data_IF_705672194194
#
_entry.id   IF_705672194194
#
_cell.length_a   1.000
_cell.length_b   1.000
_cell.length_c   1.000
_cell.angle_alpha   90.00
_cell.angle_beta   90.00
_cell.angle_gamma   90.00
#
_symmetry.space_group_name_H-M   'P 1'
#
loop_
_entity.id
_entity.type
_entity.pdbx_description
1 polymer ?
#
# COMPACT_ATOMS: atom_id res chain seq x y z
N UNK A 1 -25.32 -8.12 -2.87
CA UNK A 1 -24.80 -6.68 -3.75
C UNK A 1 -23.14 -7.19 -3.03
N UNK A 2 -22.29 -6.30 -3.60
CA UNK A 2 -21.28 -6.50 -3.04
C UNK A 2 -20.88 -5.04 -2.27
N UNK A 3 -20.62 -5.04 -0.92
CA UNK A 3 -20.18 -3.62 -0.19
C UNK A 3 -19.23 -2.69 -0.88
N UNK A 4 -19.47 -1.48 -0.77
CA UNK A 4 -18.48 -0.75 -1.06
C UNK A 4 -16.96 -0.76 -0.44
N UNK A 5 -16.98 -1.16 0.42
CA UNK A 5 -15.86 -1.85 1.36
C UNK A 5 -15.00 -2.90 0.94
N UNK A 6 -15.96 -3.94 0.45
CA UNK A 6 -15.28 -4.97 0.18
C UNK A 6 -14.40 -4.81 -1.78
N UNK A 7 -15.42 -4.07 -2.34
CA UNK A 7 -14.11 -3.19 -3.79
C UNK A 7 -12.73 -2.70 -3.71
N UNK A 8 -13.70 -1.72 -1.92
CA UNK A 8 -12.23 -0.95 -1.86
C UNK A 8 -10.97 -1.64 -1.76
N UNK A 9 -11.52 -3.10 -1.01
CA UNK A 9 -10.39 -3.83 -0.31
C UNK A 9 -9.71 -4.47 -1.44
N UNK A 10 -10.13 -5.41 -2.48
CA UNK A 10 -9.94 -5.69 -3.29
C UNK A 10 -9.28 -5.13 -4.09
N UNK A 11 -9.43 -3.74 -4.81
CA UNK A 11 -8.88 -3.14 -5.43
C UNK A 11 -7.62 -2.43 -4.24
N UNK A 12 -7.37 -2.78 -3.02
CA UNK A 12 -6.12 -2.65 -2.45
C UNK A 12 -5.14 -3.78 -2.61
N UNK A 13 -5.82 -4.80 -2.50
CA UNK A 13 -5.71 -6.34 -2.77
C UNK A 13 -4.79 -6.47 -4.10
N UNK A 14 -5.63 -5.97 -5.45
CA UNK A 14 -5.12 -6.22 -6.60
C UNK A 14 -3.54 -5.45 -6.85
N UNK A 15 -3.90 -4.01 -6.37
CA UNK A 15 -2.67 -3.26 -6.42
C UNK A 15 -1.20 -3.74 -5.72
N UNK A 16 -1.74 -4.39 -4.44
CA UNK A 16 -0.21 -4.64 -3.88
C UNK A 16 0.15 -5.98 -4.40
N UNK A 17 -0.64 -6.66 -4.83
CA UNK A 17 -0.58 -8.24 -5.07
C UNK A 17 0.77 -7.77 -6.69
N UNK A 18 -0.21 -7.04 -7.36
CA UNK A 18 0.68 -6.35 -9.15
C UNK A 18 2.28 -5.71 -8.40
N UNK A 19 2.10 -5.23 -7.65
CA UNK A 19 3.34 -4.43 -7.13
C UNK A 19 4.50 -5.76 -6.67
N UNK A 20 3.83 -6.79 -6.42
CA UNK A 20 4.80 -8.16 -5.69
C UNK A 20 4.70 -8.64 -6.68
N UNK A 21 4.21 -8.96 -8.14
CA UNK A 21 4.36 -9.60 -8.91
C UNK A 21 5.57 -8.80 -9.92
N UNK A 22 5.38 -7.42 -10.03
CA UNK A 22 6.45 -6.90 -11.37
C UNK A 22 7.71 -6.70 -10.30
N UNK A 23 7.79 -6.69 -9.19
CA UNK A 23 8.67 -6.37 -8.13
C UNK A 23 9.81 -7.84 -8.22
N UNK A 24 8.91 -9.28 -8.52
CA UNK A 24 9.14 -10.61 -8.49
C UNK A 24 10.12 -10.51 -9.82
N UNK A 25 9.34 -10.12 -10.94
CA UNK A 25 10.00 -10.02 -12.25
C UNK A 25 11.17 -9.00 -12.43
N UNK A 26 11.10 -7.61 -11.45
CA UNK A 26 12.44 -7.10 -11.27
C UNK A 26 13.56 -8.14 -11.00
N UNK A 27 13.52 -8.34 -9.67
CA UNK A 27 14.53 -9.01 -9.64
C UNK A 27 15.01 -9.89 -10.24
N UNK A 28 14.36 -11.70 -10.88
CA UNK A 28 14.40 -12.02 -11.89
C UNK A 28 15.75 -11.78 -12.81
N UNK A 29 15.15 -10.76 -13.22
CA UNK A 29 15.75 -9.73 -14.58
C UNK A 29 17.26 -9.35 -14.08
N UNK A 30 17.39 -8.80 -12.65
CA UNK A 30 18.99 -7.98 -12.18
C UNK A 30 19.73 -9.65 -12.11
N UNK A 31 19.22 -10.58 -11.37
CA UNK A 31 19.85 -11.78 -11.28
C UNK A 31 20.06 -12.74 -12.65
N UNK A 32 19.46 -12.83 -13.56
CA UNK A 32 19.82 -12.92 -14.77
C UNK A 32 21.02 -12.24 -15.63
N UNK A 33 20.98 -10.89 -15.60
CA UNK A 33 22.06 -10.10 -15.82
C UNK A 33 23.49 -10.32 -14.79
N UNK A 34 23.16 -10.39 -13.69
CA UNK A 34 24.40 -10.77 -12.90
C UNK A 34 25.04 -12.35 -13.73
N UNK A 35 24.47 -12.99 -13.42
CA UNK A 35 24.94 -14.61 -14.69
C UNK A 35 25.37 -14.25 -15.92
N UNK A 36 24.99 -13.76 -16.45
CA UNK A 36 24.74 -13.59 -17.88
C UNK A 36 26.29 -12.68 -18.26
N UNK A 37 26.83 -11.73 -17.39
CA UNK A 37 27.97 -11.14 -17.02
C UNK A 37 28.97 -12.07 -16.92
N UNK A 38 28.88 -12.90 -15.49
CA UNK A 38 29.88 -13.81 -14.82
C UNK A 38 30.30 -14.71 -16.19
N UNK A 39 29.10 -14.91 -17.71
CA UNK A 39 29.95 -15.90 -18.41
C UNK A 39 30.70 -14.87 -19.41
N UNK A 40 30.74 -13.62 -19.86
CA UNK A 40 31.14 -12.65 -20.74
C UNK A 40 32.02 -12.28 -20.90
N UNK A 41 33.81 -12.48 -20.32
CA UNK A 41 35.14 -12.12 -19.69
C UNK A 41 35.94 -11.17 -20.27
N UNK A 42 35.66 -9.80 -19.41
CA UNK A 42 36.61 -8.80 -19.12
C UNK A 42 36.92 -8.58 -17.98
N UNK A 43 37.77 -8.87 -17.17
CA UNK A 43 38.10 -8.95 -16.26
C UNK A 43 37.74 -7.85 -14.55
N UNK A 44 38.21 -6.66 -15.59
CA UNK A 44 37.91 -5.11 -14.69
C UNK A 44 36.31 -4.09 -14.86
N UNK A 45 35.69 -4.56 -16.31
CA UNK A 45 34.47 -4.32 -16.18
C UNK A 45 33.63 -5.41 -15.34
N UNK A 46 33.81 -6.14 -14.92
CA UNK A 46 32.90 -7.22 -14.62
C UNK A 46 33.00 -7.26 -12.92
N UNK A 47 33.60 -6.85 -12.38
CA UNK A 47 33.45 -6.56 -10.74
C UNK A 47 32.23 -5.43 -10.59
N UNK A 48 32.85 -4.60 -11.27
CA UNK A 48 31.72 -3.16 -10.88
C UNK A 48 30.44 -3.63 -10.90
N UNK A 49 30.32 -4.05 -12.77
CA UNK A 49 28.68 -4.25 -12.85
C UNK A 49 28.25 -5.45 -12.00
N UNK A 50 29.03 -6.37 -11.59
CA UNK A 50 28.16 -7.33 -10.37
C UNK A 50 27.81 -6.69 -9.25
N UNK A 51 28.85 -6.01 -8.50
CA UNK A 51 28.66 -4.67 -7.37
C UNK A 51 27.09 -3.99 -7.33
N UNK A 52 27.39 -3.56 -8.59
CA UNK A 52 26.19 -2.61 -9.12
C UNK A 52 25.22 -3.46 -8.96
N UNK A 53 24.70 -4.28 -9.76
CA UNK A 53 23.58 -5.48 -9.47
C UNK A 53 23.23 -6.29 -8.20
N UNK A 54 24.42 -6.48 -7.54
CA UNK A 54 24.11 -6.63 -5.89
C UNK A 54 23.29 -5.24 -5.63
N UNK A 55 23.47 -4.47 -5.29
CA UNK A 55 23.31 -3.27 -4.50
C UNK A 55 21.81 -3.33 -4.90
N UNK A 56 21.52 -3.55 -6.53
CA UNK A 56 20.19 -3.49 -7.33
C UNK A 56 18.87 -4.50 -6.39
N UNK A 57 19.23 -5.48 -6.17
CA UNK A 57 19.48 -6.54 -5.61
C UNK A 57 18.56 -6.15 -4.18
N UNK A 58 19.39 -5.63 -3.42
CA UNK A 58 19.30 -5.22 -1.72
C UNK A 58 18.17 -4.20 -2.09
N UNK A 59 18.10 -3.37 -2.76
CA UNK A 59 16.71 -2.01 -3.13
C UNK A 59 15.90 -3.03 -3.24
N UNK A 60 15.69 -3.29 -4.45
CA UNK A 60 14.71 -4.47 -4.32
C UNK A 60 14.32 -5.41 -3.34
N UNK A 61 14.81 -6.23 -2.91
CA UNK A 61 14.44 -7.22 -1.88
C UNK A 61 14.02 -5.99 -0.56
N UNK A 62 14.56 -5.07 -0.29
CA UNK A 62 13.78 -3.82 0.58
C UNK A 62 12.54 -3.95 0.39
N UNK A 63 12.52 -2.91 -1.03
CA UNK A 63 10.74 -3.01 -1.34
C UNK A 63 9.87 -4.07 -1.60
N UNK A 64 10.54 -5.11 -2.06
CA UNK A 64 9.51 -6.06 -1.75
C UNK A 64 9.15 -6.95 -0.05
N UNK A 65 9.88 -6.56 0.31
CA UNK A 65 9.62 -7.02 2.19
C UNK A 65 8.55 -5.99 2.88
N UNK A 66 8.52 -4.71 1.97
CA UNK A 66 7.60 -3.72 2.55
C UNK A 66 6.17 -3.93 2.19
N UNK A 67 6.18 -4.89 0.53
CA UNK A 67 5.18 -4.71 -0.23
C UNK A 67 4.95 -6.20 0.52
N UNK A 68 5.36 -7.51 0.68
CA UNK A 68 5.20 -8.26 1.61
C UNK A 68 4.47 -8.07 3.50
N UNK A 69 4.60 -6.67 3.60
CA UNK A 69 4.00 -6.54 5.02
C UNK A 69 2.55 -5.82 4.90
N UNK A 70 2.60 -4.80 3.54
CA UNK A 70 1.44 -4.46 3.16
C UNK A 70 0.57 -5.56 2.92
N UNK A 71 0.81 -5.73 2.13
CA UNK A 71 -0.33 -7.13 2.03
C UNK A 71 -0.84 -8.05 3.18
N UNK A 72 0.22 -8.39 4.32
CA UNK A 72 -0.25 -9.00 5.58
C UNK A 72 -1.25 -8.18 5.95
N UNK A 73 -1.07 -6.68 6.43
CA UNK A 73 -1.56 -5.82 6.81
C UNK A 73 -2.81 -6.10 6.30
N UNK A 74 -3.29 -6.18 5.10
CA UNK A 74 -4.14 -5.80 4.19
C UNK A 74 -5.07 -7.78 4.45
N UNK A 75 -4.40 -8.46 4.46
CA UNK A 75 -4.85 -9.89 4.76
C UNK A 75 -5.42 -10.08 5.77
N UNK A 76 -5.36 -9.10 7.30
CA UNK A 76 -5.62 -9.12 8.44
C UNK A 76 -7.17 -8.28 8.93
N UNK A 77 -7.67 -7.68 7.34
CA UNK A 77 -8.88 -6.87 7.50
C UNK A 77 -10.13 -7.88 6.92
N UNK A 78 -11.41 -7.79 8.03
CA UNK A 78 -12.48 -8.34 7.76
C UNK A 78 -13.25 -7.46 6.47
N UNK A 79 -13.83 -7.49 5.79
CA UNK A 79 -14.37 -6.83 4.92
C UNK A 79 -16.22 -7.35 5.27
N UNK A 80 -16.47 -8.09 6.49
CA UNK A 80 -17.80 -8.20 7.01
C UNK A 80 -18.20 -7.46 8.07
N UNK A 81 -16.96 -7.50 9.04
CA UNK A 81 -16.75 -6.53 10.29
C UNK A 81 -17.16 -5.26 9.68
N UNK A 82 -18.49 -4.77 10.48
CA UNK A 82 -18.68 -3.22 10.53
C UNK A 82 -17.97 -2.75 11.98
N UNK A 83 -17.79 -1.21 11.61
CA UNK A 83 -16.95 -0.51 12.40
C UNK A 83 -17.43 0.44 12.51
N UNK A 84 -17.61 0.81 14.08
CA UNK A 84 -18.45 2.04 14.55
C UNK A 84 -17.45 3.15 15.12
N UNK A 85 -15.95 3.11 14.51
CA UNK A 85 -14.83 3.90 14.74
C UNK A 85 -13.75 3.77 14.12
N UNK A 86 -13.27 4.92 13.66
CA UNK A 86 -12.17 4.74 12.59
C UNK A 86 -10.60 3.54 13.27
N UNK A 87 -10.79 2.78 12.65
CA UNK A 87 -9.68 1.50 12.78
C UNK A 87 -9.84 0.81 11.95
N UNK A 88 -8.69 -0.07 11.70
CA UNK A 88 -8.03 -0.59 10.38
C UNK A 88 -8.93 -1.41 9.74
N UNK A 89 -9.42 -1.28 8.59
CA UNK A 89 -10.02 -2.11 8.08
C UNK A 89 -12.02 -0.93 7.79
N UNK A 90 -11.84 -0.22 8.58
CA UNK A 90 -12.72 1.18 8.09
C UNK A 90 -12.73 2.26 7.04
N UNK A 91 -13.95 1.73 6.23
CA UNK A 91 -14.00 2.99 5.20
C UNK A 91 -15.13 4.47 5.96
N UNK A 92 -14.14 5.28 5.87
CA UNK A 92 -14.68 6.58 6.50
C UNK A 92 -15.19 7.65 5.55
N UNK A 93 -16.52 8.58 5.98
CA UNK A 93 -16.85 9.36 4.77
C UNK A 93 -16.85 10.85 5.89
N UNK A 94 -16.28 11.32 5.53
CA UNK A 94 -16.27 13.12 5.75
C UNK A 94 -16.73 13.95 4.35
N UNK A 95 -16.96 14.97 4.85
CA UNK A 95 -17.82 16.06 4.22
C UNK A 95 -16.77 16.36 3.16
N UNK A 96 -15.44 16.15 2.78
CA UNK A 96 -14.53 16.26 1.99
C UNK A 96 -14.33 15.09 1.38
N UNK A 97 -13.87 13.89 1.61
CA UNK A 97 -13.28 12.70 0.86
C UNK A 97 -13.88 11.50 1.79
N UNK A 98 -13.71 10.47 0.77
CA UNK A 98 -13.71 8.67 1.57
C UNK A 98 -11.77 8.62 1.77
N UNK A 99 -11.97 7.83 3.13
CA UNK A 99 -10.61 7.45 2.97
C UNK A 99 -11.03 6.33 3.62
N UNK A 100 -10.16 5.08 3.20
CA UNK A 100 -9.94 3.96 3.76
C UNK A 100 -8.66 3.50 5.02
N UNK A 101 -9.13 2.77 5.76
CA UNK A 101 -7.43 2.68 6.85
C UNK A 101 -7.40 1.61 6.63
N UNK A 102 -6.23 1.47 5.95
CA UNK A 102 -5.59 0.10 5.32
C UNK A 102 -3.93 0.47 5.58
N UNK A 103 -3.46 0.34 3.87
CA UNK A 103 -2.16 0.54 3.40
C UNK A 103 -1.89 1.44 2.83
N UNK A 104 -0.73 2.37 2.90
CA UNK A 104 -0.81 3.72 2.07
C UNK A 104 -0.56 3.35 0.83
N UNK A 105 -1.74 3.21 -0.25
CA UNK A 105 -1.87 3.04 -1.30
C UNK A 105 -2.27 4.71 -2.46
N UNK A 106 -2.33 4.90 -1.58
CA UNK A 106 -3.04 6.66 -2.07
C UNK A 106 -4.55 6.54 -2.35
N UNK A 107 -4.67 7.19 -3.59
CA UNK A 107 -6.15 7.43 -3.91
C UNK A 107 -6.67 6.22 -5.24
N UNK A 108 -7.67 5.78 -5.43
CA UNK A 108 -7.99 4.06 -5.42
C UNK A 108 -9.46 5.08 -6.53
N UNK A 109 -9.79 4.66 -7.22
CA UNK A 109 -10.72 5.02 -7.84
C UNK A 109 -11.78 3.77 -7.98
N UNK A 110 -13.06 3.72 -7.32
CA UNK A 110 -13.70 2.24 -7.06
C UNK A 110 -15.22 3.22 -7.79
N UNK A 111 -15.69 2.76 -9.08
CA UNK A 111 -16.59 3.37 -9.82
C UNK A 111 -16.32 4.73 -10.45
N UNK A 112 -17.45 5.94 -9.48
CA UNK A 112 -17.14 7.01 -9.86
C UNK A 112 -16.94 7.83 -8.54
N UNK A 113 -16.35 6.93 -7.50
CA UNK A 113 -15.96 7.77 -6.69
C UNK A 113 -13.96 7.38 -5.90
N UNK A 114 -13.75 8.37 -5.94
CA UNK A 114 -12.42 8.71 -4.86
C UNK A 114 -12.12 8.68 -3.81
N UNK A 115 -11.64 6.90 -3.30
CA UNK A 115 -11.16 6.77 -1.82
C UNK A 115 -9.69 6.87 -1.81
N UNK A 116 -9.15 7.25 -0.63
CA UNK A 116 -7.79 7.20 -0.14
C UNK A 116 -7.61 6.26 0.90
N UNK A 117 -6.95 5.09 0.23
CA UNK A 117 -6.37 4.53 1.11
C UNK A 117 -5.06 4.66 2.02
N UNK A 118 -5.24 5.06 3.28
CA UNK A 118 -4.54 5.70 4.01
C UNK A 118 -3.58 4.65 5.06
N UNK A 119 -2.45 4.42 5.30
CA UNK A 119 -2.09 3.47 6.41
C UNK A 119 -2.11 4.05 7.64
N UNK A 120 -2.65 3.03 8.94
CA UNK A 120 -3.28 3.45 10.00
C UNK A 120 -1.97 4.27 11.08
N UNK A 121 -0.49 3.81 10.68
CA UNK A 121 0.42 4.63 11.34
C UNK A 121 1.21 6.10 10.49
N UNK A 122 0.18 6.52 9.72
CA UNK A 122 0.31 7.67 9.07
C UNK A 122 -0.04 9.17 9.55
N UNK A 123 1.06 9.90 9.80
CA UNK A 123 0.32 11.32 10.18
C UNK A 123 -1.34 11.15 10.28
N UNK A 124 -2.45 11.67 9.42
CA UNK A 124 -3.40 11.51 9.26
C UNK A 124 -4.24 10.49 9.80
N UNK A 125 -3.50 9.14 9.61
CA UNK A 125 -3.87 7.31 10.02
C UNK A 125 -4.23 7.92 11.15
N UNK A 126 -2.97 8.69 12.19
CA UNK A 126 -2.74 9.03 13.77
C UNK A 126 -3.72 9.44 14.22
N UNK A 127 -4.19 10.64 13.53
CA UNK A 127 -4.97 11.70 13.61
C UNK A 127 -6.62 11.25 13.82
N UNK A 128 -6.68 10.17 13.26
CA UNK A 128 -8.54 9.79 12.73
C UNK A 128 -8.74 9.10 13.54
N UNK A 129 -7.48 8.11 14.40
CA UNK A 129 -7.75 6.35 14.82
C UNK A 129 -8.59 6.84 16.24
N UNK A 130 -9.88 5.67 16.40
CA UNK A 130 -10.37 6.05 17.61
C UNK A 130 -11.68 6.80 17.09
N UNK A 131 -11.84 7.50 16.65
CA UNK A 131 -12.73 8.46 16.50
C UNK A 131 -14.18 8.44 15.76
N UNK A 132 -15.20 8.53 16.06
CA UNK A 132 -16.19 7.97 15.45
C UNK A 132 -17.04 9.09 14.86
N UNK A 133 -18.30 8.78 14.34
CA UNK A 133 -19.18 9.82 13.36
C UNK A 133 -19.46 10.90 14.38
N UNK A 134 -19.75 11.92 13.64
CA UNK A 134 -19.88 13.53 14.10
C UNK A 134 -18.70 14.07 14.71
N UNK A 135 -17.21 13.24 14.46
CA UNK A 135 -16.33 13.65 15.19
C UNK A 135 -15.69 14.53 14.47
N UNK A 136 -14.30 15.22 14.58
CA UNK A 136 -13.86 16.49 13.77
C UNK A 136 -12.44 15.71 13.79
N UNK A 137 -12.10 15.79 12.28
CA UNK A 137 -10.51 15.67 11.78
C UNK A 137 -9.84 16.64 11.94
N UNK A 138 -8.96 16.77 12.86
CA UNK A 138 -7.43 17.73 12.19
C UNK A 138 -6.76 17.42 11.45
N UNK A 139 -6.12 17.56 10.58
CA UNK A 139 -5.03 17.40 9.94
C UNK A 139 -4.66 18.56 9.36
N UNK A 140 -3.67 18.97 8.98
CA UNK A 140 -2.72 19.72 8.53
C UNK A 140 -3.32 20.84 8.22
N UNK A 141 -3.77 21.74 9.55
CA UNK A 141 -4.95 22.79 9.48
C UNK A 141 -5.96 22.73 8.85
N UNK A 142 -6.56 21.72 8.41
CA UNK A 142 -8.07 21.29 7.84
C UNK A 142 -8.79 20.75 8.67
N UNK A 143 -9.84 21.03 9.12
CA UNK A 143 -10.67 20.26 9.58
C UNK A 143 -11.61 19.86 8.96
N UNK A 144 -12.05 18.38 9.22
CA UNK A 144 -13.47 17.61 8.55
C UNK A 144 -14.32 17.09 9.06
N UNK A 145 -15.60 16.99 9.06
CA UNK A 145 -16.29 15.99 10.06
C UNK A 145 -16.39 14.64 9.41
N UNK A 146 -16.78 13.97 10.21
CA UNK A 146 -17.00 12.43 9.80
C UNK A 146 -18.22 12.32 9.71
N UNK A 147 -18.74 11.96 8.57
CA UNK A 147 -20.29 11.89 8.65
C UNK A 147 -20.48 10.31 8.40
N UNK A 148 -19.72 9.28 8.10
CA UNK A 148 -20.30 7.75 8.12
C UNK A 148 -19.19 7.04 8.91
N UNK A 149 -18.98 5.98 8.81
CA UNK A 149 -17.93 4.93 9.29
C UNK A 149 -19.08 3.58 8.92
N UNK A 150 -18.32 2.82 7.70
CA UNK A 150 -18.35 1.55 7.86
C UNK A 150 -17.08 0.28 7.70
#
# INVERSE_FOLDING_TARGET
MVSMKKTIYEACMAKVNTQLAELQSAIDKVQESIVGEENSTSGNKFETARAMGQEELDRLNQTMNNAIRERNILGQISTEKNCNSAQLGAVITTDKKVMYISVGIGKIEVGEKTVYAISAISPIGQAIMGLVQGDDVLFAGKKEKIIAIE
#
